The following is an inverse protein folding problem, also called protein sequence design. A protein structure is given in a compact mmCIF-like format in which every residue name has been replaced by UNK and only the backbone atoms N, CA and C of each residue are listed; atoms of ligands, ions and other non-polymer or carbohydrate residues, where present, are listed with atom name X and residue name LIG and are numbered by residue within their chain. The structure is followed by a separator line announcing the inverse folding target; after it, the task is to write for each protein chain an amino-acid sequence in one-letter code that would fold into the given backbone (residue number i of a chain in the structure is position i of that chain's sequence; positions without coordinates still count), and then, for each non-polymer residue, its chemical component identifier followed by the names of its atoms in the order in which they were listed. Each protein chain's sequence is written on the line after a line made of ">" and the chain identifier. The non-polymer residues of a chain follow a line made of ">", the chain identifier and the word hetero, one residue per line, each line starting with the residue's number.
data_IF_167049374853
#
_entry.id   IF_167049374853
#
_cell.length_a   1.000
_cell.length_b   1.000
_cell.length_c   1.000
_cell.angle_alpha   90.00
_cell.angle_beta   90.00
_cell.angle_gamma   90.00
#
_symmetry.space_group_name_H-M   'P 1'
#
loop_
_entity.id
_entity.type
_entity.pdbx_description
1 polymer ?
#
# COMPACT_ATOMS: atom_id res chain seq x y z
N UNK A 1 -11.57 13.06 10.93
CA UNK A 1 -11.23 11.68 11.31
C UNK A 1 -11.00 10.37 10.18
N UNK A 2 -12.17 10.52 9.05
CA UNK A 2 -12.30 9.75 8.07
C UNK A 2 -10.77 10.27 7.02
N UNK A 3 -10.61 11.42 6.74
CA UNK A 3 -9.27 12.14 5.80
C UNK A 3 -8.45 11.24 6.68
N UNK A 4 -7.84 11.33 7.89
CA UNK A 4 -6.98 10.91 8.21
C UNK A 4 -6.52 9.89 8.25
N UNK A 5 -7.32 8.67 8.25
CA UNK A 5 -7.67 7.29 7.55
C UNK A 5 -7.10 7.13 6.32
N UNK A 6 -7.77 7.90 5.55
CA UNK A 6 -7.57 8.20 4.18
C UNK A 6 -6.46 9.01 3.82
N UNK A 7 -5.42 9.71 4.56
CA UNK A 7 -4.35 10.31 4.08
C UNK A 7 -3.63 9.30 4.32
N UNK A 8 -3.78 8.10 5.62
CA UNK A 8 -2.29 7.70 5.81
C UNK A 8 -2.45 6.16 4.86
N UNK A 9 -3.41 5.80 4.29
CA UNK A 9 -3.61 4.87 3.47
C UNK A 9 -3.12 4.78 1.96
N UNK A 10 -3.22 6.47 1.63
CA UNK A 10 -2.55 6.73 0.74
C UNK A 10 -0.95 6.89 0.27
N UNK A 11 -0.38 7.15 1.93
CA UNK A 11 1.05 7.10 1.85
C UNK A 11 1.21 5.76 2.42
N UNK A 12 0.42 4.65 2.99
CA UNK A 12 1.07 3.37 2.80
C UNK A 12 0.94 2.70 1.30
N UNK A 13 0.22 3.21 0.47
CA UNK A 13 0.21 2.47 -0.51
C UNK A 13 1.41 3.16 -1.36
N UNK A 14 1.27 4.51 -1.45
CA UNK A 14 2.76 4.87 -2.18
C UNK A 14 4.43 4.52 -0.78
N UNK A 15 3.96 4.17 -0.08
CA UNK A 15 5.33 3.82 0.42
C UNK A 15 5.54 2.45 0.12
N UNK A 16 4.69 1.54 0.36
CA UNK A 16 4.65 -0.20 -0.29
C UNK A 16 5.25 0.24 -1.71
N UNK A 17 4.36 0.95 -2.54
CA UNK A 17 4.95 0.62 -3.81
C UNK A 17 6.89 1.31 -3.95
N UNK A 18 7.05 2.35 -3.66
CA UNK A 18 8.48 2.96 -3.36
C UNK A 18 9.11 1.75 -2.74
N UNK A 19 8.39 1.28 -0.75
CA UNK A 19 9.92 0.68 -0.33
C UNK A 19 9.82 -0.73 -1.57
N UNK A 20 9.11 -1.48 -2.47
CA UNK A 20 9.15 -3.17 -2.83
C UNK A 20 10.36 -2.35 -4.09
N UNK A 21 10.03 -1.21 -4.93
CA UNK A 21 10.66 -0.83 -5.84
C UNK A 21 12.24 -0.27 -6.29
N UNK A 22 12.02 0.42 -4.49
CA UNK A 22 13.65 0.66 -4.54
C UNK A 22 14.40 0.08 -3.88
N UNK A 23 14.00 -1.05 -2.97
CA UNK A 23 14.71 -2.03 -1.60
C UNK A 23 14.73 -3.20 -2.59
N UNK A 24 14.01 -3.79 -3.09
CA UNK A 24 13.79 -5.32 -3.88
C UNK A 24 14.13 -5.32 -4.99
N UNK A 25 15.38 -5.57 -5.49
CA UNK A 25 15.49 -5.89 -7.24
C UNK A 25 14.44 -6.63 -7.56
N UNK A 26 14.08 -6.23 -8.74
CA UNK A 26 13.08 -7.23 -9.53
C UNK A 26 13.59 -8.64 -9.30
N UNK A 27 13.10 -9.85 -8.57
CA UNK A 27 13.06 -10.96 -8.73
C UNK A 27 12.57 -11.47 -9.92
N UNK A 28 12.79 -13.22 -10.60
CA UNK A 28 12.32 -13.97 -11.19
C UNK A 28 12.82 -14.17 -13.07
N UNK A 29 14.02 -12.62 -13.27
CA UNK A 29 14.18 -11.94 -14.21
C UNK A 29 13.36 -11.24 -14.91
N UNK A 30 12.33 -11.00 -14.17
CA UNK A 30 11.37 -9.78 -14.07
C UNK A 30 12.22 -8.49 -15.01
N UNK A 31 11.54 -7.83 -15.89
CA UNK A 31 12.02 -6.09 -15.76
C UNK A 31 11.06 -5.40 -14.87
N UNK A 32 12.01 -4.30 -15.06
CA UNK A 32 11.26 -3.11 -14.19
C UNK A 32 10.13 -2.80 -14.07
N UNK A 33 9.44 -3.13 -15.55
CA UNK A 33 8.32 -2.39 -15.76
C UNK A 33 7.33 -3.37 -15.37
N UNK A 34 7.09 -4.25 -15.47
CA UNK A 34 6.37 -5.92 -14.41
C UNK A 34 6.62 -5.92 -13.28
N UNK A 35 7.89 -5.76 -12.78
CA UNK A 35 8.11 -5.66 -11.27
C UNK A 35 6.83 -4.42 -10.57
N UNK A 36 7.09 -3.68 -11.32
CA UNK A 36 6.38 -2.15 -10.50
C UNK A 36 4.72 -2.68 -10.55
N UNK A 37 4.31 -3.34 -11.87
CA UNK A 37 2.97 -3.70 -11.45
C UNK A 37 2.61 -4.59 -10.65
N UNK A 38 3.33 -5.61 -9.81
CA UNK A 38 3.43 -6.65 -9.09
C UNK A 38 3.31 -6.03 -7.27
N UNK A 39 4.12 -4.98 -7.95
CA UNK A 39 5.01 -3.85 -6.69
C UNK A 39 2.76 -3.37 -5.87
N UNK A 40 2.49 -2.67 -7.14
CA UNK A 40 1.53 -1.62 -6.96
C UNK A 40 0.20 -2.81 -6.62
N UNK A 41 0.02 -4.16 -6.83
CA UNK A 41 -0.93 -5.15 -6.71
C UNK A 41 -0.98 -5.03 -5.12
N UNK A 42 0.52 -5.50 -4.70
CA UNK A 42 1.15 -5.93 -3.37
C UNK A 42 0.51 -4.41 -2.60
N UNK A 43 0.98 -3.24 -2.73
CA UNK A 43 0.24 -1.81 -1.96
C UNK A 43 -0.88 -1.64 -2.41
N UNK A 44 -1.50 -1.96 -2.99
CA UNK A 44 -3.25 -2.08 -3.38
C UNK A 44 -3.97 -2.74 -2.04
N UNK A 45 -3.00 -4.05 -2.04
CA UNK A 45 -4.06 -4.85 -1.04
C UNK A 45 -3.72 -4.33 0.63
N UNK A 46 -2.24 -4.07 0.57
CA UNK A 46 -1.98 -3.79 2.23
C UNK A 46 -3.03 -1.86 2.34
N UNK A 47 -3.07 -1.26 1.31
CA UNK A 47 -3.89 -0.02 1.59
C UNK A 47 -5.53 -0.46 2.08
N UNK A 48 -5.84 -0.95 1.35
CA UNK A 48 -7.67 -2.21 1.57
C UNK A 48 -7.79 -2.63 2.67
N UNK A 49 -6.33 -3.46 3.39
CA UNK A 49 -6.69 -3.67 4.86
C UNK A 49 -6.37 -2.49 5.44
N UNK A 50 -5.77 -1.52 5.34
CA UNK A 50 -5.40 -0.48 6.62
C UNK A 50 -6.45 0.03 6.25
N UNK A 51 -7.24 0.50 5.03
CA UNK A 51 -8.58 1.20 5.04
C UNK A 51 -9.67 0.51 5.90
N UNK A 52 -10.15 -0.70 5.38
CA UNK A 52 -11.01 -1.06 6.15
C UNK A 52 -10.30 -1.29 8.49
N UNK A 53 -9.24 -2.07 8.49
CA UNK A 53 -8.91 -2.08 9.79
C UNK A 53 -8.59 -0.60 10.43
N UNK A 54 -8.33 0.68 9.45
CA UNK A 54 -8.29 1.79 10.61
C UNK A 54 -9.56 2.54 10.47
N UNK A 55 -10.43 2.33 9.14
CA UNK A 55 -11.88 2.73 9.18
C UNK A 55 -12.37 2.01 10.58
N UNK A 56 -12.31 0.20 10.75
CA UNK A 56 -12.99 0.46 11.87
C UNK A 56 -12.53 0.31 13.06
N UNK A 57 -11.24 0.76 13.48
CA UNK A 57 -10.33 0.95 14.67
C UNK A 57 -10.34 2.60 15.15
N UNK A 58 -10.16 3.30 14.10
CA UNK A 58 -10.32 4.78 14.20
C UNK A 58 -11.37 5.64 14.17
N UNK A 59 -12.63 5.39 12.83
CA UNK A 59 -13.58 5.70 12.58
C UNK A 59 -14.87 4.94 13.49
N UNK A 60 -15.05 4.12 13.71
CA UNK A 60 -16.00 2.91 14.26
C UNK A 60 -15.90 2.67 15.48
N UNK A 61 -14.85 3.54 16.42
CA UNK A 61 -15.02 3.76 17.62
C UNK A 61 -16.41 4.52 18.15
N UNK A 62 -17.13 3.70 19.13
CA UNK A 62 -18.16 4.34 19.64
C UNK A 62 -17.36 5.24 20.63
#
# INVERSE_FOLDING_TARGET
>A
MFLFVSIIGVAINTGVVVAITTFVDPMFGVEARPWLFGAKVIATGVSLVWNFTGYKLFVFKK
#
